data_IF_248008621198
#
_entry.id   IF_248008621198
#
_cell.length_a   1.000
_cell.length_b   1.000
_cell.length_c   1.000
_cell.angle_alpha   90.00
_cell.angle_beta   90.00
_cell.angle_gamma   90.00
#
_symmetry.space_group_name_H-M   'P 1'
#
loop_
_entity.id
_entity.type
_entity.pdbx_description
1 polymer ?
#
# COMPACT_ATOMS: atom_id res chain seq x y z
N UNK A 1 -22.53 3.54 9.65
CA UNK A 1 -23.66 4.20 8.66
C UNK A 1 -24.77 5.06 8.63
N UNK A 2 -24.97 5.74 10.03
CA UNK A 2 -25.65 6.86 10.58
C UNK A 2 -25.28 7.90 11.25
N UNK A 3 -24.33 7.46 12.40
CA UNK A 3 -22.57 7.82 12.50
C UNK A 3 -22.14 6.25 12.14
N UNK A 4 -20.83 6.26 13.06
CA UNK A 4 -20.00 5.19 11.99
C UNK A 4 -20.54 3.77 12.05
N UNK A 5 -21.17 3.50 13.67
CA UNK A 5 -22.40 2.52 13.24
C UNK A 5 -23.48 3.12 14.14
N UNK A 6 -23.38 4.14 15.58
CA UNK A 6 -23.23 5.43 15.61
C UNK A 6 -21.99 5.55 15.96
N UNK A 7 -20.63 4.54 15.92
CA UNK A 7 -19.05 4.94 15.64
C UNK A 7 -18.77 3.39 15.58
N UNK A 8 -19.29 2.22 16.11
CA UNK A 8 -19.41 1.52 15.27
C UNK A 8 -20.01 -0.22 15.97
N UNK A 9 -20.61 0.38 17.28
CA UNK A 9 -22.29 1.43 17.48
C UNK A 9 -21.47 2.30 18.27
N UNK A 10 -20.19 2.75 18.67
CA UNK A 10 -19.29 3.83 18.92
C UNK A 10 -18.21 3.15 19.01
N UNK A 11 -17.64 1.72 19.26
CA UNK A 11 -16.76 0.90 18.45
C UNK A 11 -16.89 -0.63 18.64
N UNK A 12 -18.27 -0.61 18.28
CA UNK A 12 -19.06 -2.34 18.78
C UNK A 12 -19.47 -3.02 17.56
N UNK A 13 -18.17 -3.82 16.79
CA UNK A 13 -17.92 -5.00 15.83
C UNK A 13 -18.63 -5.84 16.64
N UNK A 14 -19.65 -6.43 16.28
CA UNK A 14 -19.76 -8.36 16.33
C UNK A 14 -19.43 -8.37 15.18
N UNK A 15 -18.94 -9.88 14.55
CA UNK A 15 -18.70 -10.61 13.32
C UNK A 15 -19.66 -11.11 12.85
N UNK A 16 -20.63 -11.31 12.05
CA UNK A 16 -20.71 -12.59 11.33
C UNK A 16 -21.13 -12.48 9.75
N UNK A 17 -20.73 -13.98 9.22
CA UNK A 17 -21.33 -14.23 8.18
C UNK A 17 -21.03 -13.72 6.97
N UNK A 18 -19.87 -14.14 5.87
CA UNK A 18 -19.80 -13.93 4.61
C UNK A 18 -21.25 -13.25 3.87
N UNK A 19 -20.60 -11.98 3.17
CA UNK A 19 -20.93 -11.16 2.23
C UNK A 19 -19.75 -10.76 1.18
N UNK A 20 -19.78 -10.92 0.00
CA UNK A 20 -19.24 -10.80 -0.98
C UNK A 20 -18.21 -9.59 -0.84
N UNK A 21 -17.13 -8.73 -1.74
CA UNK A 21 -16.29 -7.99 -2.02
C UNK A 21 -15.29 -7.40 -0.80
N UNK A 22 -13.63 -8.04 -1.09
CA UNK A 22 -12.87 -7.27 -0.66
C UNK A 22 -12.37 -7.68 1.02
N UNK A 23 -12.19 -9.20 1.43
CA UNK A 23 -11.14 -8.51 2.70
C UNK A 23 -10.31 -10.00 3.02
N UNK A 24 -9.02 -9.70 3.27
CA UNK A 24 -8.47 -11.10 3.51
C UNK A 24 -7.30 -11.11 4.86
N UNK A 25 -7.66 -12.81 5.03
CA UNK A 25 -7.65 -13.00 6.61
C UNK A 25 -6.70 -14.75 6.43
N UNK A 26 -6.12 -15.24 7.21
CA UNK A 26 -6.15 -15.12 8.44
C UNK A 26 -4.57 -15.51 9.17
N UNK A 27 -4.72 -17.18 9.90
CA UNK A 27 -3.44 -17.65 10.15
C UNK A 27 -3.64 -19.27 10.75
N UNK A 28 -2.63 -19.82 10.63
CA UNK A 28 -2.66 -21.23 11.20
C UNK A 28 -2.16 -22.20 10.79
N UNK A 29 -1.13 -22.48 9.81
CA UNK A 29 0.15 -23.68 9.41
C UNK A 29 0.96 -23.09 8.34
N UNK A 30 2.13 -23.00 8.63
CA UNK A 30 3.51 -22.74 8.30
C UNK A 30 3.52 -21.43 7.04
N UNK A 31 4.53 -21.14 7.64
CA UNK A 31 5.55 -19.96 6.78
C UNK A 31 4.92 -19.58 5.44
N UNK A 32 5.02 -18.14 5.94
CA UNK A 32 4.37 -17.32 4.28
C UNK A 32 4.16 -16.08 5.12
N UNK A 33 4.78 -14.89 4.49
CA UNK A 33 5.26 -13.29 5.59
C UNK A 33 4.07 -12.82 4.96
N UNK A 34 2.69 -12.66 6.04
CA UNK A 34 1.46 -11.40 6.14
C UNK A 34 1.25 -11.17 7.65
N UNK A 35 1.76 -9.83 7.92
CA UNK A 35 2.01 -9.46 9.51
C UNK A 35 0.66 -10.67 10.20
N UNK A 36 1.01 -11.10 10.72
CA UNK A 36 0.44 -12.41 11.80
C UNK A 36 -0.32 -11.11 12.97
N UNK A 37 -1.98 -11.86 12.87
CA UNK A 37 -2.35 -11.17 13.47
C UNK A 37 -3.36 -9.82 13.90
N UNK A 38 -3.16 -9.00 12.97
CA UNK A 38 -3.24 -7.49 12.42
C UNK A 38 -4.54 -7.26 12.05
N UNK A 39 -5.58 -6.92 13.08
CA UNK A 39 -7.45 -6.76 12.33
C UNK A 39 -6.70 -5.60 11.82
N UNK A 40 -8.42 -5.33 10.75
CA UNK A 40 -7.98 -4.02 10.43
C UNK A 40 -8.17 -2.46 11.40
N UNK A 41 -8.67 -2.77 12.29
CA UNK A 41 -8.93 -1.91 13.52
C UNK A 41 -7.29 -1.53 14.57
N UNK A 42 -6.13 -2.95 14.05
CA UNK A 42 -4.86 -2.56 14.83
C UNK A 42 -4.22 -1.66 14.09
N UNK A 43 -4.82 -1.63 12.42
CA UNK A 43 -3.98 -0.96 11.52
C UNK A 43 -4.74 0.74 11.88
N UNK A 44 -6.20 0.76 12.15
CA UNK A 44 -6.49 1.94 12.38
C UNK A 44 -5.93 2.49 13.77
N UNK A 45 -5.72 1.62 14.30
CA UNK A 45 -5.66 2.04 16.53
C UNK A 45 -3.82 2.50 16.18
N UNK A 46 -3.38 1.71 15.28
CA UNK A 46 -2.02 2.31 14.86
C UNK A 46 -1.62 3.37 14.38
N UNK A 47 -2.57 3.95 13.47
CA UNK A 47 -2.74 5.50 12.66
C UNK A 47 -3.45 6.45 13.50
N UNK A 48 -4.80 5.84 14.69
CA UNK A 48 -5.09 7.00 15.71
C UNK A 48 -4.00 7.05 16.92
N UNK A 49 -3.12 6.45 17.51
CA UNK A 49 -1.96 6.26 17.67
C UNK A 49 -0.65 7.27 17.80
N UNK A 50 -0.72 6.58 16.65
CA UNK A 50 0.07 8.07 15.60
C UNK A 50 -0.23 9.03 15.48
N UNK A 51 -1.65 9.77 14.95
CA UNK A 51 -2.37 10.92 15.60
C UNK A 51 -2.03 11.49 16.96
N UNK A 52 -1.85 10.78 17.58
CA UNK A 52 -2.22 11.20 18.99
C UNK A 52 -0.86 11.34 19.50
N UNK A 53 -0.02 10.66 18.97
CA UNK A 53 1.33 10.95 19.27
C UNK A 53 1.99 11.77 18.43
N UNK A 54 1.16 12.29 17.52
CA UNK A 54 1.69 13.47 17.21
C UNK A 54 1.57 14.93 17.49
N UNK A 55 0.13 14.79 18.59
CA UNK A 55 -0.77 16.09 19.22
C UNK A 55 0.02 16.52 20.48
N UNK A 56 1.23 16.05 21.27
CA UNK A 56 1.98 16.05 22.21
C UNK A 56 3.41 17.18 21.81
N UNK A 57 3.13 18.24 22.71
CA UNK A 57 4.45 19.25 22.57
C UNK A 57 5.39 18.67 23.11
N UNK A 58 6.62 19.09 22.86
CA UNK A 58 8.15 18.64 23.22
C UNK A 58 8.36 17.37 22.38
N UNK A 59 7.33 16.68 21.35
CA UNK A 59 7.67 14.99 20.97
C UNK A 59 8.78 15.39 19.63
N UNK A 60 9.55 14.03 19.77
CA UNK A 60 10.90 14.42 18.40
C UNK A 60 9.95 14.10 17.11
N UNK A 61 10.70 15.01 16.10
CA UNK A 61 10.14 15.23 14.46
C UNK A 61 9.77 13.76 14.22
N UNK A 62 8.46 14.04 13.88
CA UNK A 62 7.80 12.82 12.92
C UNK A 62 7.26 13.43 11.38
N UNK A 63 6.82 12.36 10.50
CA UNK A 63 6.27 12.65 9.21
C UNK A 63 5.94 11.09 8.91
N UNK A 64 4.80 11.48 8.45
CA UNK A 64 4.14 10.21 7.68
C UNK A 64 3.78 10.56 6.40
N UNK A 65 3.91 9.90 4.99
CA UNK A 65 3.69 9.52 3.78
C UNK A 65 2.21 8.42 3.75
N UNK A 66 1.15 9.23 3.16
CA UNK A 66 0.00 8.55 2.83
C UNK A 66 0.68 8.54 1.38
N UNK A 67 0.68 7.36 0.56
CA UNK A 67 0.79 6.84 -0.98
C UNK A 67 0.08 6.81 -1.75
N UNK A 68 -0.54 7.02 -2.57
CA UNK A 68 -1.46 6.25 -3.56
C UNK A 68 -0.88 5.79 -4.95
N UNK A 69 -1.31 4.67 -5.02
CA UNK A 69 -0.80 3.72 -6.26
C UNK A 69 -1.22 4.32 -7.33
N UNK A 70 -1.22 5.06 -8.47
CA UNK A 70 -2.16 5.08 -9.68
C UNK A 70 -2.51 3.94 -10.56
N UNK A 71 -3.65 3.63 -10.77
CA UNK A 71 -4.54 2.45 -11.21
C UNK A 71 -3.92 1.10 -10.86
N UNK A 72 -3.99 0.78 -9.68
CA UNK A 72 -3.06 -0.31 -9.00
C UNK A 72 -3.29 -1.44 -10.01
N UNK A 73 -4.60 -2.26 -10.12
CA UNK A 73 -4.43 -3.30 -10.58
C UNK A 73 -4.44 -3.10 -11.96
N UNK A 74 -5.09 -2.44 -12.93
CA UNK A 74 -4.98 -2.03 -14.55
C UNK A 74 -3.14 -1.64 -14.71
N UNK A 75 -2.44 -1.17 -13.41
CA UNK A 75 -0.71 -1.24 -13.93
C UNK A 75 0.20 -2.28 -14.11
N UNK A 76 -0.35 -3.88 -12.84
CA UNK A 76 0.68 -4.90 -12.81
C UNK A 76 1.57 -5.30 -13.66
N UNK A 77 2.76 -5.03 -13.89
CA UNK A 77 3.01 -6.24 -15.23
C UNK A 77 2.94 -7.27 -14.76
N UNK A 78 2.72 -7.99 -15.83
CA UNK A 78 2.98 -9.77 -16.31
C UNK A 78 4.02 -10.15 -15.88
N UNK A 79 5.22 -9.80 -16.40
CA UNK A 79 6.38 -9.93 -16.21
C UNK A 79 7.16 -10.34 -14.96
N UNK A 80 6.55 -9.07 -14.31
CA UNK A 80 7.21 -9.24 -13.05
C UNK A 80 6.29 -10.35 -11.88
N UNK A 81 5.07 -10.64 -12.40
CA UNK A 81 4.65 -11.41 -11.75
C UNK A 81 5.12 -12.59 -11.51
N UNK A 82 5.55 -12.88 -12.95
CA UNK A 82 6.09 -14.32 -13.46
C UNK A 82 7.40 -14.44 -12.70
N UNK A 83 8.21 -13.80 -12.87
CA UNK A 83 9.32 -13.20 -12.06
C UNK A 83 9.24 -13.53 -10.64
N UNK A 84 8.47 -13.06 -9.86
CA UNK A 84 7.79 -13.47 -8.64
C UNK A 84 7.85 -14.92 -8.30
N UNK A 85 7.05 -15.16 -9.23
CA UNK A 85 6.44 -16.76 -8.75
C UNK A 85 8.09 -17.81 -9.25
N UNK A 86 9.02 -17.29 -10.15
CA UNK A 86 9.74 -18.40 -10.35
C UNK A 86 10.95 -18.06 -8.86
N UNK A 87 10.84 -16.71 -8.47
CA UNK A 87 11.80 -16.75 -7.46
C UNK A 87 11.50 -16.89 -6.31
N UNK A 88 10.69 -17.41 -6.04
CA UNK A 88 9.63 -18.27 -4.73
C UNK A 88 9.28 -19.66 -5.10
N UNK A 89 9.92 -19.85 -6.13
CA UNK A 89 10.07 -21.42 -6.36
C UNK A 89 8.52 -22.09 -6.92
N UNK A 90 7.58 -21.47 -7.17
CA UNK A 90 6.17 -22.33 -7.46
C UNK A 90 6.26 -23.50 -8.63
N UNK A 91 5.47 -24.57 -8.60
CA UNK A 91 5.86 -25.42 -9.63
C UNK A 91 5.20 -24.83 -10.95
N UNK A 92 6.25 -24.94 -12.69
CA UNK A 92 5.79 -23.97 -13.45
C UNK A 92 4.15 -24.52 -14.00
N UNK A 93 3.97 -25.53 -13.74
CA UNK A 93 2.46 -25.84 -14.31
C UNK A 93 1.33 -25.07 -13.38
N UNK A 94 1.80 -24.80 -12.28
CA UNK A 94 0.98 -23.58 -11.39
C UNK A 94 1.11 -22.12 -12.11
N UNK A 95 2.22 -21.79 -12.24
CA UNK A 95 2.38 -20.58 -12.60
C UNK A 95 2.22 -20.71 -13.73
N UNK A 96 2.24 -21.23 -15.42
CA UNK A 96 1.42 -21.21 -16.26
C UNK A 96 -0.21 -21.09 -16.59
N UNK A 97 -0.85 -21.87 -15.26
CA UNK A 97 -2.32 -21.60 -14.96
C UNK A 97 -2.49 -20.21 -14.15
N UNK A 98 -1.89 -19.61 -13.84
CA UNK A 98 -1.92 -18.45 -13.31
C UNK A 98 -1.49 -17.42 -14.51
N UNK A 99 -0.57 -18.07 -15.24
CA UNK A 99 -0.47 -17.07 -16.36
C UNK A 99 -1.98 -16.90 -17.50
N UNK A 100 -1.96 -17.97 -17.77
CA UNK A 100 -3.46 -18.12 -18.50
C UNK A 100 -4.32 -17.44 -18.30
N UNK A 101 -4.98 -17.50 -16.37
CA UNK A 101 -5.66 -16.52 -15.89
C UNK A 101 -5.59 -15.11 -15.94
N UNK A 102 -4.85 -14.83 -16.46
CA UNK A 102 -4.30 -12.96 -16.27
C UNK A 102 -4.06 -12.45 -17.37
N UNK A 103 -3.67 -13.61 -18.49
CA UNK A 103 -3.78 -13.29 -20.05
C UNK A 103 -4.52 -13.35 -20.89
N UNK A 104 -5.48 -14.41 -20.97
CA UNK A 104 -6.68 -14.61 -21.48
C UNK A 104 -7.85 -13.68 -21.60
N UNK A 105 -8.04 -12.85 -20.70
CA UNK A 105 -9.30 -11.98 -20.83
C UNK A 105 -8.87 -11.02 -22.04
N UNK A 106 -9.81 -10.81 -22.83
CA UNK A 106 -10.10 -10.11 -24.18
C UNK A 106 -11.17 -8.87 -23.46
N UNK A 107 -10.79 -7.47 -24.27
CA UNK A 107 -11.79 -6.18 -23.71
C UNK A 107 -12.35 -5.72 -25.14
N UNK A 108 -12.82 -5.44 -24.96
CA UNK A 108 -13.83 -4.65 -26.40
C UNK A 108 -14.21 -3.18 -25.75
N UNK A 109 -14.42 -1.80 -26.60
CA UNK A 109 -14.60 -0.97 -26.47
C UNK A 109 -16.26 -0.52 -26.83
N UNK A 110 -17.60 -0.08 -25.69
CA UNK A 110 -18.42 0.57 -26.01
C UNK A 110 -18.49 1.68 -26.64
N UNK A 111 -18.89 1.76 -27.79
CA UNK A 111 -19.67 2.71 -28.80
C UNK A 111 -20.72 3.18 -28.98
N UNK A 112 -21.29 4.18 -28.61
CA UNK A 112 -22.90 3.86 -28.49
C UNK A 112 -23.27 2.89 -28.33
N UNK A 113 -23.31 2.33 -27.39
CA UNK A 113 -23.88 1.08 -26.83
C UNK A 113 -23.77 0.10 -27.26
N UNK A 114 -22.93 -0.31 -28.69
CA UNK A 114 -22.78 -1.21 -29.39
C UNK A 114 -21.34 -1.74 -28.77
N UNK A 115 -20.87 -2.99 -28.43
CA UNK A 115 -19.76 -3.34 -28.51
C UNK A 115 -18.90 -3.83 -29.58
N UNK A 116 -18.03 -2.87 -29.69
CA UNK A 116 -16.42 -3.01 -31.31
C UNK A 116 -15.39 -2.75 -30.92
N UNK A 117 -15.24 -4.46 -31.36
CA UNK A 117 -13.75 -5.24 -31.62
C UNK A 117 -13.02 -5.75 -30.47
N UNK A 118 -12.25 -6.60 -30.63
CA UNK A 118 -11.46 -7.07 -29.33
C UNK A 118 -10.31 -6.85 -29.47
N UNK A 119 -9.38 -6.46 -28.15
CA UNK A 119 -8.05 -6.41 -28.18
C UNK A 119 -7.65 -7.45 -26.87
N UNK A 120 -6.43 -7.79 -26.76
CA UNK A 120 -6.24 -8.72 -25.71
C UNK A 120 -5.70 -7.28 -24.66
N UNK A 121 -5.16 -7.61 -22.98
CA UNK A 121 -4.75 -6.73 -22.30
C UNK A 121 -3.02 -7.11 -22.72
N UNK A 122 -2.13 -6.14 -22.12
CA UNK A 122 -1.03 -6.67 -21.89
C UNK A 122 -0.63 -6.55 -20.78
N UNK A 123 -1.00 -5.86 -19.90
CA UNK A 123 -1.01 -6.01 -18.44
C UNK A 123 -2.02 -5.60 -17.27
N UNK A 124 -1.79 -5.76 -16.61
CA UNK A 124 -3.14 -5.67 -15.70
C UNK A 124 -3.63 -6.47 -14.89
N UNK A 125 -3.95 -6.30 -13.74
CA UNK A 125 -5.32 -7.57 -12.77
C UNK A 125 -6.58 -7.12 -12.89
N UNK A 126 -7.26 -8.39 -13.20
CA UNK A 126 -8.56 -8.02 -13.67
C UNK A 126 -9.36 -7.62 -12.13
N UNK A 127 -10.28 -6.23 -12.32
CA UNK A 127 -11.11 -6.25 -10.99
C UNK A 127 -11.81 -6.99 -11.05
N UNK A 128 -12.77 -7.42 -9.97
CA UNK A 128 -13.06 -8.27 -9.37
C UNK A 128 -13.74 -9.99 -9.64
N UNK A 129 -11.56 -10.20 -9.86
CA UNK A 129 -11.51 -11.10 -10.57
C UNK A 129 -11.40 -12.00 -8.82
N UNK A 130 -11.55 -13.30 -8.52
CA UNK A 130 -11.17 -13.45 -6.79
C UNK A 130 -9.51 -13.72 -6.74
N UNK A 131 -9.19 -14.04 -7.86
CA UNK A 131 -7.04 -14.22 -7.72
C UNK A 131 -6.52 -12.75 -7.74
N UNK A 132 -7.01 -11.46 -8.52
CA UNK A 132 -6.41 -10.68 -8.61
C UNK A 132 -6.07 -10.31 -7.27
N UNK A 133 -6.39 -9.73 -5.91
CA UNK A 133 -5.92 -9.46 -4.56
C UNK A 133 -5.01 -10.32 -4.21
N UNK A 134 -5.15 -11.94 -4.49
CA UNK A 134 -3.93 -11.93 -3.63
C UNK A 134 -2.22 -12.06 -5.11
N UNK A 135 -2.71 -12.07 -6.03
CA UNK A 135 -1.48 -11.50 -6.85
C UNK A 135 -0.90 -9.91 -6.86
N UNK A 136 -2.21 -9.24 -6.40
CA UNK A 136 -1.71 -7.56 -5.92
C UNK A 136 -1.22 -7.98 -4.48
N UNK A 137 -1.50 -8.48 -3.61
CA UNK A 137 -0.63 -8.53 -2.24
C UNK A 137 1.18 -8.95 -2.52
N UNK A 138 1.24 -10.04 -3.40
CA UNK A 138 2.29 -10.40 -4.09
C UNK A 138 2.92 -9.98 -4.45
N UNK A 139 3.05 -8.51 -5.05
CA UNK A 139 3.10 -7.89 -6.09
C UNK A 139 3.79 -6.65 -4.97
N UNK A 140 2.68 -6.21 -4.23
CA UNK A 140 3.50 -5.46 -2.52
C UNK A 140 4.19 -5.82 -1.96
N UNK A 141 4.14 -7.46 -1.74
CA UNK A 141 5.20 -7.82 -0.42
C UNK A 141 6.62 -7.64 -1.22
N UNK A 142 7.24 -7.36 -2.78
CA UNK A 142 8.20 -6.73 -3.40
C UNK A 142 8.64 -5.29 -2.13
N UNK A 143 8.14 -4.41 -2.82
CA UNK A 143 7.61 -3.30 -1.94
C UNK A 143 8.23 -3.15 -0.60
N UNK A 144 7.47 -3.98 0.40
CA UNK A 144 7.57 -4.26 1.07
C UNK A 144 9.33 -4.53 1.84
N UNK A 145 9.49 -5.08 1.21
CA UNK A 145 11.19 -5.72 1.05
C UNK A 145 12.31 -5.11 0.78
N UNK A 146 11.72 -3.73 -0.22
CA UNK A 146 12.71 -2.67 -0.77
C UNK A 146 12.22 -1.66 -0.08
N UNK A 147 11.61 -1.35 1.26
CA UNK A 147 11.55 -0.74 2.17
C UNK A 147 12.10 -1.07 3.72
N UNK A 148 12.41 -2.25 4.15
CA UNK A 148 12.94 -3.26 4.45
C UNK A 148 14.37 -3.18 4.28
N UNK A 149 15.05 -3.80 3.44
CA UNK A 149 16.38 -3.51 2.93
C UNK A 149 16.83 -2.03 3.52
N UNK A 150 16.28 -1.13 3.01
CA UNK A 150 16.39 0.93 3.26
C UNK A 150 16.77 0.77 4.25
N UNK A 151 15.48 -0.10 5.69
CA UNK A 151 15.75 0.47 6.35
C UNK A 151 16.86 -0.04 7.74
N UNK A 152 17.38 -1.43 6.88
CA UNK A 152 18.29 -2.27 7.57
C UNK A 152 19.31 -1.42 7.17
N UNK A 153 19.92 -0.92 6.04
CA UNK A 153 21.01 0.18 5.47
C UNK A 153 20.91 1.61 6.33
N UNK A 154 19.91 1.85 6.99
CA UNK A 154 19.44 2.90 7.51
C UNK A 154 19.06 4.25 6.97
N UNK A 155 19.01 3.76 5.72
CA UNK A 155 18.44 5.03 4.69
C UNK A 155 17.25 5.42 4.68
N UNK A 156 16.34 4.44 5.84
CA UNK A 156 15.03 5.21 6.55
C UNK A 156 15.18 4.35 8.08
N UNK A 157 14.37 5.68 8.75
CA UNK A 157 14.58 5.03 10.08
C UNK A 157 13.08 5.05 10.17
N UNK A 158 12.69 3.59 11.13
CA UNK A 158 11.45 3.37 11.51
C UNK A 158 11.02 4.47 12.59
N UNK A 159 10.26 5.10 12.66
CA UNK A 159 9.78 5.72 13.55
C UNK A 159 10.06 5.06 15.60
N UNK A 160 10.39 6.10 16.52
CA UNK A 160 11.10 5.65 17.50
C UNK A 160 9.54 4.68 18.60
N UNK A 161 8.41 4.64 18.08
CA UNK A 161 7.11 3.85 18.55
C UNK A 161 7.28 2.48 17.90
N UNK A 162 7.20 2.72 16.20
CA UNK A 162 7.35 1.75 15.67
C UNK A 162 8.65 0.83 15.60
N UNK A 163 9.91 1.15 16.57
CA UNK A 163 10.79 0.53 16.47
C UNK A 163 11.04 -1.19 16.96
N UNK A 164 9.98 -1.45 17.75
CA UNK A 164 9.75 -2.42 18.37
C UNK A 164 8.57 -3.23 17.92
N UNK A 165 8.33 -2.58 16.99
CA UNK A 165 7.54 -3.58 16.02
C UNK A 165 7.88 -3.52 14.49
N UNK A 166 9.15 -3.27 14.43
CA UNK A 166 10.08 -2.86 12.90
C UNK A 166 8.94 -2.32 11.72
N UNK A 167 7.86 -1.58 12.07
CA UNK A 167 6.77 -0.76 11.31
C UNK A 167 7.32 0.22 10.31
N UNK A 168 7.53 0.05 9.19
CA UNK A 168 8.40 0.72 7.87
C UNK A 168 6.93 1.44 7.46
N UNK A 169 6.03 0.57 7.18
CA UNK A 169 4.86 0.80 6.45
C UNK A 169 3.26 0.24 6.85
N UNK A 170 2.63 0.67 6.45
CA UNK A 170 1.11 0.24 6.62
C UNK A 170 0.40 -0.09 5.11
N UNK A 171 0.08 -1.29 4.33
CA UNK A 171 -0.58 -1.17 3.27
C UNK A 171 -2.17 -1.45 3.58
N UNK A 172 -3.27 -1.45 2.22
CA UNK A 172 -4.46 -1.32 2.47
C UNK A 172 -4.62 -0.72 0.34
N UNK A 173 -4.67 -2.38 -0.38
CA UNK A 173 -4.66 -2.18 -1.04
C UNK A 173 -3.93 -1.21 -2.28
N UNK A 174 -4.04 -0.28 -2.68
CA UNK A 174 -3.45 1.05 -3.48
C UNK A 174 -3.31 1.99 -2.65
N UNK A 175 -3.71 2.02 -1.13
CA UNK A 175 -3.16 3.03 -0.24
C UNK A 175 -2.38 2.62 0.91
N UNK A 176 -0.96 3.62 0.88
CA UNK A 176 -0.09 2.70 1.94
C UNK A 176 0.36 3.72 2.67
N UNK A 177 0.60 3.82 4.14
CA UNK A 177 1.26 4.80 5.09
C UNK A 177 1.83 4.31 5.38
N UNK A 178 2.95 5.21 5.05
CA UNK A 178 5.28 5.15 5.27
C UNK A 178 5.65 6.16 6.14
N UNK A 179 6.25 5.54 7.19
CA UNK A 179 6.96 6.18 8.22
C UNK A 179 8.28 6.60 7.91
N UNK A 180 8.56 7.83 8.03
CA UNK A 180 10.04 8.34 8.33
C UNK A 180 10.23 9.54 9.71
N UNK A 181 11.21 9.90 9.58
CA UNK A 181 11.89 10.86 10.39
C UNK A 181 11.31 11.87 10.23
N UNK A 182 10.98 12.19 8.65
CA UNK A 182 10.85 14.31 8.41
C UNK A 182 11.88 14.80 8.07
N UNK A 183 12.76 14.31 7.49
CA UNK A 183 13.89 14.99 7.14
C UNK A 183 14.14 14.72 5.30
N UNK A 184 15.02 15.38 4.66
CA UNK A 184 15.04 15.13 3.23
C UNK A 184 15.55 13.87 2.72
N UNK A 185 16.34 13.02 3.51
CA UNK A 185 17.31 11.71 2.77
C UNK A 185 16.29 10.70 3.28
N UNK A 186 15.47 10.62 4.20
CA UNK A 186 14.44 9.96 4.86
C UNK A 186 13.12 9.70 3.29
N UNK A 187 12.92 11.49 2.82
CA UNK A 187 11.50 11.59 1.89
C UNK A 187 12.47 10.78 0.24
N UNK A 188 13.63 11.41 -0.10
CA UNK A 188 14.18 10.67 -1.10
C UNK A 188 14.37 9.58 -1.41
N UNK A 189 15.23 8.61 -0.25
CA UNK A 189 15.07 7.30 -0.32
C UNK A 189 13.30 6.79 -0.45
N UNK A 190 12.45 7.06 0.24
CA UNK A 190 10.71 6.90 -0.28
C UNK A 190 10.66 6.91 -1.64
N UNK A 191 10.86 8.13 -1.82
CA UNK A 191 11.29 8.06 -3.66
C UNK A 191 11.43 7.57 -4.55
N UNK A 192 13.00 7.28 -4.65
CA UNK A 192 13.87 6.37 -4.58
C UNK A 192 13.33 4.89 -4.92
N UNK A 193 12.97 4.33 -3.97
CA UNK A 193 12.32 3.20 -3.88
C UNK A 193 10.98 2.87 -4.74
N UNK A 194 10.31 3.62 -4.88
CA UNK A 194 8.83 3.88 -5.86
C UNK A 194 9.33 4.07 -7.16
N UNK A 195 10.55 4.17 -7.41
CA UNK A 195 11.34 4.68 -8.77
C UNK A 195 11.66 3.30 -9.41
N UNK A 196 12.70 2.70 -8.08
CA UNK A 196 12.86 1.30 -8.76
C UNK A 196 11.59 0.14 -8.30
N UNK A 197 10.42 0.19 -7.54
CA UNK A 197 9.82 -0.50 -7.82
C UNK A 197 8.38 -0.30 -8.97
N UNK A 198 8.45 1.26 -9.57
CA UNK A 198 7.55 1.59 -10.85
C UNK A 198 8.60 0.67 -11.84
N UNK A 199 9.69 0.83 -11.91
CA UNK A 199 10.33 -0.01 -13.27
C UNK A 199 10.43 -1.52 -13.43
N UNK A 200 10.39 -2.10 -12.46
CA UNK A 200 9.93 -3.61 -11.62
C UNK A 200 8.87 -3.62 -12.20
N UNK A 201 7.77 -3.17 -11.72
CA UNK A 201 6.36 -3.22 -11.21
C UNK A 201 5.10 -3.04 -12.23
N UNK A 202 5.93 -1.81 -12.95
CA UNK A 202 4.74 -1.10 -13.46
C UNK A 202 3.73 -0.26 -12.91
N UNK A 203 3.79 -0.13 -11.37
CA UNK A 203 2.86 0.32 -10.10
C UNK A 203 3.66 1.92 -10.10
N UNK A 204 2.99 2.69 -10.38
CA UNK A 204 3.55 3.63 -10.15
C UNK A 204 3.01 4.77 -9.03
N UNK A 205 3.61 5.42 -8.07
CA UNK A 205 3.58 6.26 -6.85
C UNK A 205 2.44 7.76 -7.93
N UNK A 206 1.11 7.55 -7.08
CA UNK A 206 0.77 9.03 -7.22
C UNK A 206 1.12 10.48 -6.84
N UNK A 207 2.18 11.59 -7.14
CA UNK A 207 2.01 12.91 -6.34
C UNK A 207 0.85 13.40 -6.23
N UNK A 208 0.13 13.80 -6.93
CA UNK A 208 -1.17 14.46 -7.07
C UNK A 208 -2.35 14.18 -6.05
N UNK A 209 -1.87 12.42 -5.47
CA UNK A 209 -2.67 12.19 -4.32
C UNK A 209 -1.60 11.97 -3.14
N UNK A 210 -0.84 11.80 -3.12
CA UNK A 210 0.14 11.31 -2.29
C UNK A 210 0.13 12.52 -1.09
N UNK A 211 -0.24 12.35 -0.28
CA UNK A 211 0.19 13.54 1.16
C UNK A 211 0.78 12.91 2.40
N UNK A 212 2.08 13.65 2.49
CA UNK A 212 2.36 14.52 3.77
C UNK A 212 2.39 14.94 5.09
N UNK A 213 1.95 14.24 6.00
CA UNK A 213 1.68 14.67 7.31
C UNK A 213 2.97 14.60 8.01
N UNK A 214 2.59 16.01 8.60
CA UNK A 214 4.28 16.10 9.19
C UNK A 214 3.75 17.41 10.81
N UNK A 215 4.30 16.32 12.16
CA UNK A 215 4.36 16.93 13.62
C UNK A 215 5.51 17.05 14.33
N UNK A 216 5.99 18.08 14.69
CA UNK A 216 6.95 18.81 15.78
C UNK A 216 7.88 19.05 14.76
N UNK A 217 7.45 19.73 12.96
CA UNK A 217 8.74 20.23 12.41
C UNK A 217 8.39 21.35 11.89
N UNK A 218 9.43 22.01 11.77
CA UNK A 218 8.95 23.83 11.48
C UNK A 218 8.54 24.12 10.04
N UNK A 219 8.30 24.91 10.33
CA UNK A 219 6.94 25.27 8.78
C UNK A 219 8.14 25.33 7.18
N UNK A 220 9.57 25.79 7.41
CA UNK A 220 10.51 26.13 6.56
C UNK A 220 10.82 24.83 6.08
N UNK A 221 10.97 23.96 6.96
CA UNK A 221 11.19 22.19 6.57
C UNK A 221 9.95 21.64 5.96
N UNK A 222 9.17 21.90 6.64
CA UNK A 222 7.23 21.37 5.93
C UNK A 222 7.46 21.76 4.89
N UNK A 223 7.41 22.86 4.01
CA UNK A 223 7.57 23.78 3.09
C UNK A 223 8.96 23.19 1.87
N UNK A 224 9.86 22.88 2.52
CA UNK A 224 11.29 22.61 1.32
C UNK A 224 10.71 20.75 1.13
N UNK A 225 10.10 20.00 2.55
CA UNK A 225 10.01 18.65 1.67
C UNK A 225 8.61 18.56 0.78
N UNK A 226 7.67 19.43 0.94
CA UNK A 226 6.55 19.34 -0.28
C UNK A 226 7.33 19.96 -1.45
N UNK A 227 8.13 21.06 -1.43
CA UNK A 227 8.64 21.07 -2.65
C UNK A 227 9.97 20.37 -3.31
N UNK A 228 10.34 19.30 -2.36
CA UNK A 228 11.48 18.62 -2.72
C UNK A 228 10.43 17.07 -3.88
N UNK A 229 9.16 16.70 -2.81
CA UNK A 229 8.49 15.47 -3.57
C UNK A 229 7.14 16.43 -4.54
N UNK A 230 6.73 17.13 -4.75
CA UNK A 230 5.84 17.23 -5.28
C UNK A 230 4.30 16.57 -4.60
N UNK A 231 4.42 16.29 -3.40
CA UNK A 231 3.37 16.14 -2.73
C UNK A 231 2.37 17.26 -2.20
N UNK A 232 1.13 16.78 -1.83
CA UNK A 232 0.56 17.90 -0.81
C UNK A 232 0.67 17.54 0.52
N UNK A 233 0.30 18.47 0.69
CA UNK A 233 0.47 18.69 2.84
C UNK A 233 -1.04 18.31 3.39
N UNK A 234 -1.16 16.79 3.94
CA UNK A 234 -2.03 16.43 4.52
C UNK A 234 -2.53 16.96 5.68
N UNK A 235 -3.31 16.92 6.39
CA UNK A 235 -4.04 18.05 7.69
C UNK A 235 -5.02 16.87 8.63
N UNK A 236 -4.14 16.50 9.52
CA UNK A 236 -4.66 15.70 10.50
C UNK A 236 -6.04 16.13 11.45
N UNK A 237 -7.44 16.09 10.68
CA UNK A 237 -8.94 16.37 11.06
C UNK A 237 -9.11 15.65 12.24
N UNK A 238 -9.01 16.08 13.37
CA UNK A 238 -9.44 15.06 14.63
C UNK A 238 -9.71 16.65 15.26
N UNK A 239 -10.91 16.84 15.38
CA UNK A 239 -10.69 17.73 16.37
C UNK A 239 -11.47 17.33 17.49
#
# INVERSE_FOLDING_TARGET
MAEFKELLDEAGLEDHSWTGYYYTWTNKRAEGFIAHGRRIGDNILLAHELVKGCKKEGVSHRCAVKADIMKAFDSVSWSFLLNIFHAIGLPEQFTSWIFECITGPRYSVVINGGMEGYFRGMKGLRQRDPLSPYLFVVAIEVLSRLFEAAAQDGRISSQPFCKKLNITHLGFADNLLIFLKGDDGSLRAIMDIFEVFYGMSGLRLNPKKTEIYCAGLGSSTVQELLLISGFKRGSLLVK
#
